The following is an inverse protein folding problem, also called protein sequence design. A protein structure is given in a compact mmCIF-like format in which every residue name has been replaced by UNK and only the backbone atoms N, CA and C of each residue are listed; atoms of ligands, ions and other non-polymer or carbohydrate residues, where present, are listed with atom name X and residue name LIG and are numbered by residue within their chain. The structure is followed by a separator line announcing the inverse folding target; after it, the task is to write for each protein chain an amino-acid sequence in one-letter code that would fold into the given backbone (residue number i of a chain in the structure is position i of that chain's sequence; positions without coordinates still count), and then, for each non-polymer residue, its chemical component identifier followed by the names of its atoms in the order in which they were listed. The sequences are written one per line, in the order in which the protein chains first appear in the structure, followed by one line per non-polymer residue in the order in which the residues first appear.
data_IF_209863910039
#
_entry.id   IF_209863910039
#
_cell.length_a   1.000
_cell.length_b   1.000
_cell.length_c   1.000
_cell.angle_alpha   90.00
_cell.angle_beta   90.00
_cell.angle_gamma   90.00
#
_symmetry.space_group_name_H-M   'P 1'
#
loop_
_entity.id
_entity.type
_entity.pdbx_description
1 polymer ?
#
# COMPACT_ATOMS: atom_id res chain seq x y z
N UNK A 1 12.02 43.88 -15.47
CA UNK A 1 10.22 43.86 -14.87
C UNK A 1 9.98 42.04 -15.77
N UNK A 2 9.55 41.04 -15.43
CA UNK A 2 8.83 40.54 -14.08
C UNK A 2 9.56 39.30 -14.24
N UNK A 3 10.48 38.77 -12.78
CA UNK A 3 10.71 37.54 -12.27
C UNK A 3 9.95 36.59 -11.88
N UNK A 4 9.47 35.37 -12.69
CA UNK A 4 8.74 34.53 -12.83
C UNK A 4 9.03 33.72 -11.35
N UNK A 5 8.20 34.19 -10.43
CA UNK A 5 8.29 33.35 -9.12
C UNK A 5 6.78 31.90 -9.38
N UNK A 6 7.11 30.91 -10.15
CA UNK A 6 6.40 29.79 -10.02
C UNK A 6 5.64 29.40 -8.59
N UNK A 7 4.65 29.45 -8.37
CA UNK A 7 3.53 29.47 -6.97
C UNK A 7 4.18 27.90 -6.08
N UNK A 8 4.94 28.07 -5.52
CA UNK A 8 5.78 26.39 -4.88
C UNK A 8 4.73 26.18 -4.76
N UNK A 9 3.29 26.41 -4.07
CA UNK A 9 2.49 25.98 -3.44
C UNK A 9 2.28 23.66 -4.09
N UNK A 10 2.36 24.19 -5.57
CA UNK A 10 1.93 22.87 -6.06
C UNK A 10 2.47 22.01 -6.06
N UNK A 11 3.65 21.73 -5.45
CA UNK A 11 5.07 20.93 -5.04
C UNK A 11 3.93 20.07 -4.06
N UNK A 12 4.01 20.36 -3.11
CA UNK A 12 3.38 19.99 -1.48
C UNK A 12 1.49 19.46 -1.76
N UNK A 13 1.28 20.47 -2.51
CA UNK A 13 -0.21 19.40 -3.07
C UNK A 13 0.17 18.23 -3.86
N UNK A 14 0.74 18.03 -4.93
CA UNK A 14 1.02 17.19 -5.87
C UNK A 14 1.82 15.88 -4.53
N UNK A 15 2.75 16.32 -3.72
CA UNK A 15 3.33 15.11 -3.38
C UNK A 15 2.39 14.13 -2.25
N UNK A 16 1.61 15.16 -1.54
CA UNK A 16 0.65 14.92 -0.23
C UNK A 16 -0.42 13.80 -0.99
N UNK A 17 -0.91 13.98 -2.38
CA UNK A 17 -1.66 13.43 -3.06
C UNK A 17 -0.84 11.76 -3.49
N UNK A 18 -0.24 12.02 -4.30
CA UNK A 18 1.08 10.88 -4.56
C UNK A 18 0.88 9.63 -3.05
N UNK A 19 1.60 10.31 -2.31
CA UNK A 19 1.33 9.95 -0.66
C UNK A 19 0.34 9.15 -0.13
N UNK A 20 -0.93 9.99 -0.02
CA UNK A 20 -2.23 9.25 0.00
C UNK A 20 -2.75 8.17 -1.41
N UNK A 21 -2.18 8.23 -2.44
CA UNK A 21 -2.11 7.35 -3.36
C UNK A 21 -1.60 6.07 -2.81
N UNK A 22 0.24 6.12 -2.77
CA UNK A 22 0.40 5.00 -2.28
C UNK A 22 0.42 4.42 -0.69
N UNK A 23 -0.11 4.79 -0.10
CA UNK A 23 -0.95 4.35 1.32
C UNK A 23 -2.59 3.36 0.62
N UNK A 24 -2.98 4.08 -0.09
CA UNK A 24 -4.25 3.40 -0.62
C UNK A 24 -3.81 2.43 -1.27
N UNK A 25 -2.97 2.02 -1.66
CA UNK A 25 -2.15 1.04 -3.50
C UNK A 25 -1.53 0.14 -2.91
N UNK A 26 -1.18 0.41 -1.15
CA UNK A 26 -0.33 -0.70 -0.80
C UNK A 26 -0.91 -1.43 0.44
N UNK A 27 -2.08 -0.86 0.84
CA UNK A 27 -3.81 -1.43 1.82
C UNK A 27 -4.16 -2.12 0.76
N UNK A 28 -5.12 -2.06 -0.24
CA UNK A 28 -6.01 -2.54 -0.98
C UNK A 28 -5.36 -4.39 -1.28
N UNK A 29 -4.18 -4.28 -1.57
CA UNK A 29 -4.16 -6.15 -1.74
C UNK A 29 -4.18 -6.60 -0.68
N UNK A 30 -3.98 -6.12 0.84
CA UNK A 30 -4.41 -6.96 2.11
C UNK A 30 -5.39 -7.64 1.81
N UNK A 31 -6.41 -6.21 1.83
CA UNK A 31 -7.86 -6.45 2.06
C UNK A 31 -8.29 -7.19 1.24
N UNK A 32 -8.04 -7.55 -0.42
CA UNK A 32 -8.75 -8.37 -1.25
C UNK A 32 -8.23 -9.79 -1.05
N UNK A 33 -6.78 -9.80 -0.86
CA UNK A 33 -6.08 -11.44 -0.55
C UNK A 33 -7.00 -11.84 1.30
N UNK A 34 -7.62 -11.09 2.43
CA UNK A 34 -8.46 -11.90 3.14
C UNK A 34 -9.37 -12.12 2.83
N UNK A 35 -10.46 -11.36 2.24
CA UNK A 35 -11.29 -11.74 1.78
C UNK A 35 -11.68 -12.61 0.24
N UNK A 36 -10.55 -13.08 0.20
CA UNK A 36 -10.31 -14.43 -1.08
C UNK A 36 -10.31 -15.88 -0.29
N UNK A 37 -9.26 -15.20 0.80
CA UNK A 37 -9.04 -16.35 2.03
C UNK A 37 -10.17 -16.40 3.03
N UNK A 38 -11.19 -15.44 3.15
CA UNK A 38 -12.21 -16.07 3.37
C UNK A 38 -13.30 -16.74 3.41
N UNK A 39 -13.25 -16.00 2.18
CA UNK A 39 -14.58 -16.52 1.17
C UNK A 39 -13.63 -18.26 0.23
N UNK A 40 -12.54 -18.70 0.49
CA UNK A 40 -11.88 -20.10 0.38
C UNK A 40 -11.70 -21.03 1.19
N UNK A 41 -11.77 -20.19 2.37
CA UNK A 41 -11.05 -20.97 3.67
C UNK A 41 -10.93 -22.65 3.88
N UNK A 42 -12.52 -23.20 3.39
CA UNK A 42 -12.85 -24.65 3.54
C UNK A 42 -11.35 -25.29 2.34
N UNK A 43 -11.76 -24.71 1.56
CA UNK A 43 -10.31 -25.24 0.14
C UNK A 43 -9.26 -24.90 0.54
N UNK A 44 -8.73 -24.16 1.35
CA UNK A 44 -7.55 -24.00 1.41
C UNK A 44 -7.03 -25.11 2.36
N UNK A 45 -8.28 -25.41 3.48
CA UNK A 45 -7.35 -26.30 4.02
C UNK A 45 -7.84 -27.43 3.87
N UNK A 46 -8.65 -28.15 3.02
CA UNK A 46 -9.12 -29.05 2.03
C UNK A 46 -7.34 -29.68 1.50
N UNK A 47 -6.56 -28.66 0.49
CA UNK A 47 -5.56 -28.79 -0.13
C UNK A 47 -4.22 -28.53 0.97
N UNK A 48 -4.54 -28.74 2.48
CA UNK A 48 -3.48 -28.13 3.16
C UNK A 48 -2.34 -26.97 2.78
N UNK A 49 -2.97 -25.52 2.05
CA UNK A 49 -2.25 -24.72 1.57
C UNK A 49 -2.33 -23.55 2.64
N UNK A 50 -2.67 -23.33 3.18
CA UNK A 50 -2.39 -22.52 4.73
C UNK A 50 -0.87 -21.87 4.62
N UNK A 51 -0.61 -22.23 4.64
CA UNK A 51 1.29 -22.05 4.95
C UNK A 51 1.69 -20.86 3.58
N UNK A 52 1.34 -21.29 2.52
CA UNK A 52 1.18 -20.45 1.27
C UNK A 52 0.54 -19.10 1.19
N UNK A 53 -0.63 -18.89 1.62
CA UNK A 53 -1.29 -18.06 2.27
C UNK A 53 -1.13 -17.05 3.06
N UNK A 54 -0.79 -17.92 4.45
CA UNK A 54 0.20 -16.96 5.17
C UNK A 54 1.45 -16.28 4.25
N UNK A 55 2.37 -16.73 4.02
CA UNK A 55 3.49 -16.67 3.53
C UNK A 55 3.32 -15.50 2.17
N UNK A 56 2.05 -15.55 1.48
CA UNK A 56 1.88 -14.32 0.50
C UNK A 56 1.02 -13.16 1.34
N UNK A 57 0.48 -13.61 2.30
CA UNK A 57 0.02 -12.41 3.29
C UNK A 57 0.81 -11.82 3.99
N UNK A 58 1.94 -12.25 4.33
CA UNK A 58 3.41 -11.55 5.15
C UNK A 58 3.99 -10.77 4.21
N UNK A 59 4.70 -11.16 2.51
CA UNK A 59 4.88 -10.45 1.71
C UNK A 59 4.00 -9.00 1.19
N UNK A 60 2.60 -9.33 1.42
CA UNK A 60 1.98 -8.24 1.19
C UNK A 60 1.78 -7.22 2.21
N UNK A 61 2.05 -7.49 3.34
CA UNK A 61 2.33 -6.62 4.93
C UNK A 61 3.44 -5.94 4.68
N UNK A 62 4.73 -6.66 4.35
CA UNK A 62 5.76 -6.29 4.31
C UNK A 62 5.83 -5.41 2.97
N UNK A 63 5.51 -5.61 1.91
CA UNK A 63 5.28 -4.41 0.77
C UNK A 63 4.47 -3.02 1.45
N UNK A 64 3.66 -2.93 2.02
CA UNK A 64 2.54 -1.95 2.35
C UNK A 64 3.77 -1.43 3.43
N UNK A 65 4.07 -1.99 4.56
CA UNK A 65 5.21 -1.99 5.62
C UNK A 65 6.49 -0.32 4.84
N UNK A 66 7.05 -1.36 3.74
CA UNK A 66 8.10 -0.51 3.13
C UNK A 66 7.59 0.82 2.75
N UNK A 67 6.64 0.80 1.50
CA UNK A 67 5.66 1.73 1.43
C UNK A 67 5.23 3.12 2.24
N UNK A 68 4.55 2.48 3.61
CA UNK A 68 4.03 3.20 4.76
C UNK A 68 5.72 4.19 5.28
N UNK A 69 6.80 3.00 5.30
CA UNK A 69 8.05 3.52 5.98
C UNK A 69 8.29 4.94 4.67
N UNK A 70 8.11 4.63 3.36
CA UNK A 70 8.96 5.59 2.69
C UNK A 70 7.99 6.67 2.75
N UNK A 71 7.11 7.04 3.12
CA UNK A 71 5.91 7.85 2.92
C UNK A 71 6.18 8.65 4.55
N UNK A 72 6.05 7.84 5.49
CA UNK A 72 6.78 8.89 6.99
C UNK A 72 8.08 9.01 7.08
N UNK A 73 8.52 9.28 5.95
CA UNK A 73 10.82 9.89 5.69
C UNK A 73 10.03 10.64 4.84
N UNK A 74 9.39 10.64 3.73
CA UNK A 74 9.12 11.64 2.81
C UNK A 74 7.87 13.06 3.55
N UNK A 75 7.26 12.61 4.65
CA UNK A 75 6.60 13.49 5.62
C UNK A 75 7.26 14.40 6.58
N UNK A 76 8.81 13.85 6.59
CA UNK A 76 9.76 14.14 7.44
C UNK A 76 10.62 15.65 6.84
#
# INVERSE_FOLDING_TARGET
MQGRRQPRGNLFVTTSRQLKRLDSVSKSPIFSHFAETLLGVDTIRAYRQCSLFVQTSDDRVDTNNRAYFCTLIADR
#
